data_IF_253942214191
#
_entry.id   IF_253942214191
#
_cell.length_a   1.000
_cell.length_b   1.000
_cell.length_c   1.000
_cell.angle_alpha   90.00
_cell.angle_beta   90.00
_cell.angle_gamma   90.00
#
_symmetry.space_group_name_H-M   'P 1'
#
loop_
_entity.id
_entity.type
_entity.pdbx_description
1 polymer ?
#
# COMPACT_ATOMS: atom_id res chain seq x y z
N UNK A 1 4.01 10.92 12.82
CA UNK A 1 3.42 9.55 12.93
C UNK A 1 3.63 8.27 11.60
N UNK A 2 3.38 7.28 11.65
CA UNK A 2 3.11 6.45 9.84
C UNK A 2 1.92 6.95 9.65
N UNK A 3 1.82 6.14 8.19
CA UNK A 3 0.61 5.34 7.86
C UNK A 3 -0.38 4.95 8.01
N UNK A 4 0.24 3.88 9.04
CA UNK A 4 -0.59 2.63 9.49
C UNK A 4 -1.54 3.25 11.02
N UNK A 5 -0.59 4.62 11.68
CA UNK A 5 -0.93 4.71 13.10
C UNK A 5 -1.73 5.95 12.48
N UNK A 6 -1.80 6.54 11.04
CA UNK A 6 -2.76 7.53 10.50
C UNK A 6 -4.43 7.24 10.08
N UNK A 7 -3.66 6.59 9.58
CA UNK A 7 -5.02 4.77 9.20
C UNK A 7 -6.02 4.53 9.99
N UNK A 8 -5.71 4.05 11.03
CA UNK A 8 -5.89 3.42 12.19
C UNK A 8 -6.40 4.67 12.87
N UNK A 9 -6.10 5.65 13.68
CA UNK A 9 -6.52 6.94 14.09
C UNK A 9 -8.13 7.44 13.19
N UNK A 10 -8.35 7.03 11.78
CA UNK A 10 -9.39 7.47 10.90
C UNK A 10 -10.15 6.21 10.87
N UNK A 11 -9.68 4.94 11.04
CA UNK A 11 -10.63 4.19 11.23
C UNK A 11 -11.40 3.80 12.25
N UNK A 12 -10.91 4.86 13.80
CA UNK A 12 -11.56 5.01 15.08
C UNK A 12 -12.30 5.97 14.96
N UNK A 13 -12.45 6.94 14.08
CA UNK A 13 -13.26 8.21 13.72
C UNK A 13 -12.29 9.25 15.12
N UNK A 14 -11.27 9.09 15.10
CA UNK A 14 -10.26 9.92 16.01
C UNK A 14 -10.24 10.94 15.54
N UNK A 15 -10.81 12.35 15.60
CA UNK A 15 -9.61 13.43 15.12
C UNK A 15 -8.14 13.97 14.95
N UNK A 16 -7.48 13.88 13.45
CA UNK A 16 -6.64 14.22 13.65
C UNK A 16 -5.78 15.88 13.29
N UNK A 17 -4.92 16.75 13.81
CA UNK A 17 -4.57 17.92 13.41
C UNK A 17 -3.43 17.92 13.15
N UNK A 18 -3.56 18.47 11.49
CA UNK A 18 -2.12 18.86 10.96
C UNK A 18 -1.10 20.18 11.66
N UNK A 19 0.03 19.58 11.77
CA UNK A 19 1.31 20.59 12.77
C UNK A 19 2.34 20.56 12.16
N UNK A 20 2.43 21.63 11.02
CA UNK A 20 3.95 21.42 9.86
C UNK A 20 3.53 20.14 8.87
N UNK A 21 5.03 19.28 9.21
CA UNK A 21 5.05 18.12 8.22
C UNK A 21 4.82 17.14 8.97
N UNK A 22 4.16 16.92 10.34
CA UNK A 22 3.05 16.30 11.27
C UNK A 22 2.12 16.37 11.39
N UNK A 23 1.75 14.93 11.98
CA UNK A 23 0.13 14.87 12.68
C UNK A 23 0.07 14.77 14.22
N UNK A 24 -0.99 15.37 14.69
CA UNK A 24 -1.09 15.07 16.29
C UNK A 24 -2.49 15.12 16.78
N UNK A 25 -2.89 14.50 17.81
CA UNK A 25 -4.16 13.83 18.36
C UNK A 25 -4.25 14.98 19.43
N UNK A 26 -5.26 15.61 19.11
CA UNK A 26 -6.10 16.20 20.59
C UNK A 26 -6.42 15.63 21.19
N UNK A 27 -6.05 15.84 22.99
CA UNK A 27 -6.25 14.85 24.41
C UNK A 27 -6.75 15.65 25.51
N UNK A 28 -6.98 15.05 26.42
CA UNK A 28 -7.38 15.74 27.79
C UNK A 28 -6.74 14.91 28.50
N UNK A 29 -6.11 16.35 29.13
CA UNK A 29 -4.76 15.75 30.58
C UNK A 29 -6.04 16.15 32.06
N UNK A 30 -5.73 16.20 32.93
CA UNK A 30 -5.94 16.16 34.23
C UNK A 30 -6.46 17.60 33.84
N UNK A 31 -7.37 17.55 34.83
CA UNK A 31 -7.91 19.10 35.34
C UNK A 31 -8.42 19.71 33.52
N UNK A 32 -9.03 18.35 32.33
CA UNK A 32 -9.82 19.03 31.47
C UNK A 32 -8.94 19.86 30.75
N UNK A 33 -7.52 19.85 30.67
CA UNK A 33 -6.83 20.93 29.67
C UNK A 33 -6.50 19.94 28.47
N UNK A 34 -6.81 20.77 27.63
CA UNK A 34 -6.70 20.22 26.35
C UNK A 34 -5.37 20.43 25.60
N UNK A 35 -4.73 19.45 25.26
CA UNK A 35 -3.58 19.15 24.71
C UNK A 35 -3.16 18.35 23.49
N UNK A 36 -2.59 18.79 22.25
CA UNK A 36 -1.79 17.81 21.65
C UNK A 36 -0.88 16.85 21.36
N UNK A 37 -1.10 15.62 21.36
CA UNK A 37 0.38 15.04 21.54
C UNK A 37 0.40 13.91 19.79
N UNK A 38 1.86 13.61 19.83
CA UNK A 38 2.29 12.86 18.97
C UNK A 38 2.59 11.90 19.05
N UNK A 39 3.27 10.81 18.27
CA UNK A 39 3.59 9.10 18.42
C UNK A 39 2.66 8.51 19.02
N UNK A 40 1.43 8.26 18.74
CA UNK A 40 0.45 7.77 19.36
C UNK A 40 0.44 6.42 19.46
N UNK A 41 1.52 5.75 19.29
CA UNK A 41 1.44 4.27 19.49
C UNK A 41 2.34 3.90 21.11
N UNK A 42 3.01 5.19 21.74
CA UNK A 42 3.80 5.61 22.68
C UNK A 42 2.61 5.33 24.00
N UNK A 43 2.99 3.92 24.39
CA UNK A 43 1.95 3.27 25.55
C UNK A 43 1.28 4.71 26.50
N UNK A 44 2.07 5.79 26.74
CA UNK A 44 1.77 6.90 27.53
C UNK A 44 0.80 7.85 26.89
N UNK A 45 0.84 7.75 25.46
CA UNK A 45 0.23 8.34 24.89
C UNK A 45 -1.53 7.67 24.44
N UNK A 46 -0.97 6.53 23.92
CA UNK A 46 -2.16 5.25 23.59
C UNK A 46 -3.08 5.55 24.73
N UNK A 47 -2.83 5.32 25.88
CA UNK A 47 -3.71 5.05 27.03
C UNK A 47 -4.64 6.69 27.55
N UNK A 48 -3.59 7.68 26.64
CA UNK A 48 -4.34 9.35 27.01
C UNK A 48 -5.39 9.55 26.07
N UNK A 49 -5.00 8.75 24.65
CA UNK A 49 -5.82 9.16 23.39
C UNK A 49 -7.10 8.26 23.94
N UNK A 50 -7.09 7.00 24.33
CA UNK A 50 -8.08 5.73 24.95
C UNK A 50 -8.81 6.63 25.60
N UNK A 51 -8.47 7.00 26.96
CA UNK A 51 -9.69 7.54 28.00
C UNK A 51 -10.36 9.12 27.28
N UNK A 52 -9.14 9.71 26.47
CA UNK A 52 -9.90 11.11 25.79
C UNK A 52 -11.25 10.41 24.98
N UNK A 53 -10.52 9.47 24.49
CA UNK A 53 -11.85 9.03 23.28
C UNK A 53 -12.85 8.02 23.56
N UNK A 54 -12.59 7.56 24.94
CA UNK A 54 -13.71 6.17 25.35
C UNK A 54 -13.48 4.88 24.92
N UNK A 55 -12.19 4.99 23.94
CA UNK A 55 -11.84 3.30 23.21
C UNK A 55 -11.40 2.73 24.29
N UNK A 56 -11.03 1.20 24.11
CA UNK A 56 -10.28 0.31 24.88
C UNK A 56 -8.92 1.03 24.68
N UNK A 57 -7.85 0.63 25.23
CA UNK A 57 -6.52 0.78 25.03
C UNK A 57 -5.94 -0.10 23.80
N UNK A 58 -6.63 -1.62 24.19
CA UNK A 58 -6.30 -2.75 23.42
C UNK A 58 -6.95 -2.82 21.82
N UNK A 59 -8.14 -2.20 21.82
CA UNK A 59 -8.70 -1.75 20.41
C UNK A 59 -8.01 -0.56 19.27
N UNK A 60 -7.54 0.40 20.65
CA UNK A 60 -7.04 1.53 20.00
C UNK A 60 -5.70 1.15 19.45
N UNK A 61 -4.63 0.06 20.29
CA UNK A 61 -3.09 -0.53 19.84
C UNK A 61 -3.36 -1.20 18.61
N UNK A 62 -4.67 -2.46 18.90
CA UNK A 62 -5.13 -3.08 17.37
C UNK A 62 -5.05 -2.38 16.45
N UNK A 63 -5.83 -1.43 16.11
CA UNK A 63 -5.82 -0.30 14.73
C UNK A 63 -4.73 0.41 14.66
N UNK A 64 -4.09 0.94 15.33
CA UNK A 64 -2.94 1.57 15.56
C UNK A 64 -1.78 0.28 14.65
N UNK A 65 -1.96 -0.80 14.74
CA UNK A 65 -0.83 -1.89 14.32
C UNK A 65 -1.34 -2.52 13.16
N UNK A 66 -2.98 -2.14 13.07
CA UNK A 66 -3.52 -2.87 12.01
C UNK A 66 -2.84 -2.51 10.96
N UNK A 67 -1.96 -3.14 10.13
CA UNK A 67 -1.75 -3.05 8.68
C UNK A 67 -3.05 -3.66 7.59
N UNK A 68 -3.58 -2.51 7.22
CA UNK A 68 -4.99 -3.23 6.05
C UNK A 68 -4.58 -3.85 5.31
N UNK A 69 -4.28 -5.08 4.89
CA UNK A 69 -4.20 -6.07 3.80
C UNK A 69 -5.24 -5.88 2.88
N UNK A 70 -5.81 -5.09 1.46
CA UNK A 70 -6.44 -5.50 1.08
C UNK A 70 -6.77 -7.03 0.70
N UNK A 71 -8.21 -6.83 0.75
CA UNK A 71 -8.35 -8.32 0.04
C UNK A 71 -7.63 -9.12 -1.06
N UNK A 72 -6.80 -10.02 -0.52
CA UNK A 72 -5.94 -10.44 -2.13
C UNK A 72 -6.98 -11.28 -3.15
N UNK A 73 -6.78 -10.71 -3.98
CA UNK A 73 -7.93 -11.27 -5.32
C UNK A 73 -6.73 -11.74 -6.61
N UNK A 74 -6.89 -12.79 -7.19
CA UNK A 74 -6.32 -12.98 -8.50
C UNK A 74 -7.55 -13.20 -9.49
N UNK A 75 -7.55 -12.67 -10.78
CA UNK A 75 -8.06 -12.85 -11.84
C UNK A 75 -7.36 -13.08 -12.62
N UNK A 76 -7.50 -14.38 -13.65
CA UNK A 76 -7.07 -14.51 -14.63
C UNK A 76 -8.09 -14.78 -16.19
N UNK A 77 -7.35 -14.18 -16.93
CA UNK A 77 -8.08 -14.03 -18.10
C UNK A 77 -7.03 -14.80 -19.52
N UNK A 78 -8.16 -15.49 -20.21
CA UNK A 78 -7.02 -16.19 -21.44
C UNK A 78 -8.00 -15.52 -22.75
N UNK A 79 -7.15 -15.03 -23.60
CA UNK A 79 -7.51 -15.32 -25.10
C UNK A 79 -6.55 -15.90 -25.94
N UNK A 80 -7.17 -16.00 -27.65
CA UNK A 80 -5.98 -16.24 -28.17
C UNK A 80 -4.69 -16.38 -28.34
N UNK A 81 -3.87 -15.46 -28.12
CA UNK A 81 -3.34 -14.86 -28.06
C UNK A 81 -2.56 -13.88 -27.05
N UNK A 82 -3.02 -13.84 -25.84
CA UNK A 82 -2.81 -12.45 -24.70
C UNK A 82 -3.47 -13.76 -23.68
N UNK A 83 -2.30 -13.49 -22.45
CA UNK A 83 -2.78 -14.28 -21.42
C UNK A 83 -2.73 -12.86 -19.96
N UNK A 84 -3.55 -12.62 -19.60
CA UNK A 84 -3.56 -11.50 -18.40
C UNK A 84 -3.70 -12.08 -16.77
N UNK A 85 -3.09 -11.95 -16.03
CA UNK A 85 -2.72 -12.01 -14.85
C UNK A 85 -3.08 -10.87 -13.83
N UNK A 86 -3.88 -11.02 -12.84
CA UNK A 86 -4.28 -9.45 -12.34
C UNK A 86 -4.49 -9.97 -11.11
N UNK A 87 -3.43 -9.04 -10.10
CA UNK A 87 -2.89 -9.27 -8.76
C UNK A 87 -3.88 -8.30 -7.95
N UNK A 88 -4.38 -8.34 -6.88
CA UNK A 88 -5.04 -7.41 -6.32
C UNK A 88 -5.04 -7.32 -4.93
N UNK A 89 -4.49 -6.29 -3.37
CA UNK A 89 -4.02 -6.77 -2.90
C UNK A 89 -2.73 -7.00 -1.90
N UNK A 90 -1.90 -7.67 -3.21
CA UNK A 90 -0.59 -7.72 -2.49
C UNK A 90 0.41 -6.85 -2.35
N UNK A 91 1.63 -7.06 -1.66
CA UNK A 91 2.24 -6.17 -1.39
C UNK A 91 3.25 -5.92 -2.42
N UNK A 92 4.29 -4.76 -2.63
CA UNK A 92 5.20 -5.02 -3.99
C UNK A 92 6.05 -6.18 -4.36
N UNK A 93 6.77 -6.45 -2.83
CA UNK A 93 7.71 -7.60 -2.63
C UNK A 93 6.97 -8.97 -3.58
N UNK A 94 5.63 -9.19 -2.86
CA UNK A 94 5.21 -9.90 -3.52
C UNK A 94 4.57 -10.46 -4.36
N UNK A 95 4.30 -9.38 -5.57
CA UNK A 95 4.15 -9.24 -6.44
C UNK A 95 5.63 -9.64 -7.20
N UNK A 96 5.95 -8.99 -6.93
CA UNK A 96 7.36 -9.41 -8.13
C UNK A 96 8.11 -10.82 -7.82
N UNK A 97 7.75 -11.23 -6.44
CA UNK A 97 7.90 -12.34 -6.75
C UNK A 97 7.04 -13.93 -7.34
N UNK A 98 5.65 -13.15 -7.44
CA UNK A 98 4.86 -13.87 -8.31
C UNK A 98 4.96 -13.11 -10.05
N UNK A 99 5.47 -12.14 -9.96
CA UNK A 99 6.31 -12.13 -11.94
C UNK A 99 7.22 -12.84 -11.83
N UNK A 100 8.30 -13.30 -11.44
CA UNK A 100 9.25 -13.88 -11.33
C UNK A 100 8.79 -15.54 -11.23
N UNK A 101 8.13 -16.09 -10.56
CA UNK A 101 7.85 -17.59 -10.33
C UNK A 101 7.46 -17.48 -11.65
N UNK A 102 6.13 -16.77 -12.11
CA UNK A 102 5.26 -17.31 -13.56
C UNK A 102 6.51 -16.99 -14.61
N UNK A 103 7.52 -16.19 -15.15
CA UNK A 103 8.30 -15.68 -16.36
C UNK A 103 9.34 -17.03 -15.89
N UNK A 104 9.61 -17.15 -14.09
CA UNK A 104 10.78 -18.29 -14.92
C UNK A 104 10.19 -19.90 -15.00
N UNK A 105 8.30 -20.02 -14.31
CA UNK A 105 8.32 -20.87 -15.38
C UNK A 105 7.70 -20.91 -16.94
N UNK A 106 7.82 -20.28 -17.53
CA UNK A 106 7.94 -20.70 -18.83
C UNK A 106 8.46 -21.07 -19.58
N UNK A 107 7.69 -21.61 -20.73
CA UNK A 107 9.00 -22.89 -21.33
C UNK A 107 8.85 -22.34 -22.78
N UNK A 108 8.27 -21.54 -23.47
CA UNK A 108 8.47 -20.70 -24.56
C UNK A 108 8.55 -19.33 -24.44
N UNK A 109 8.77 -18.82 -25.54
CA UNK A 109 9.29 -17.16 -25.81
C UNK A 109 7.87 -16.95 -25.61
N UNK A 110 8.17 -15.63 -25.19
CA UNK A 110 6.93 -14.56 -24.42
C UNK A 110 7.21 -12.95 -24.61
N UNK A 111 6.36 -12.43 -24.88
CA UNK A 111 6.14 -11.05 -24.75
C UNK A 111 5.42 -10.46 -23.58
N UNK A 112 6.09 -9.81 -22.88
CA UNK A 112 5.21 -9.59 -21.35
C UNK A 112 5.34 -8.05 -21.07
N UNK A 113 3.91 -7.34 -20.76
CA UNK A 113 4.00 -5.75 -20.45
C UNK A 113 3.33 -6.02 -18.85
N UNK A 114 3.73 -5.21 -17.82
CA UNK A 114 3.19 -5.05 -16.50
C UNK A 114 2.34 -3.71 -16.65
N UNK A 115 1.32 -3.81 -16.05
CA UNK A 115 0.05 -2.73 -15.98
C UNK A 115 0.04 -2.12 -14.51
N UNK A 116 -0.10 -1.56 -13.53
CA UNK A 116 -0.11 -1.13 -12.38
C UNK A 116 -1.65 -0.17 -12.34
N UNK A 117 -2.49 -0.92 -11.15
CA UNK A 117 -3.46 -0.16 -10.70
C UNK A 117 -3.03 0.54 -9.33
N UNK A 118 -3.36 1.35 -9.03
CA UNK A 118 -3.27 2.45 -7.80
C UNK A 118 -4.52 3.60 -7.41
N UNK A 119 -4.12 3.77 -5.59
CA UNK A 119 -5.23 4.53 -5.42
C UNK A 119 -4.48 5.40 -4.96
N UNK A 120 -4.21 6.62 -6.33
CA UNK A 120 -3.56 8.25 -5.63
C UNK A 120 -4.77 8.69 -4.04
N UNK A 121 -3.99 8.86 -3.31
CA UNK A 121 -4.94 9.93 -1.84
C UNK A 121 -3.84 11.35 -1.89
N UNK A 122 -4.64 12.30 -1.85
CA UNK A 122 -4.50 13.53 -1.96
C UNK A 122 -4.45 13.55 -0.26
N UNK A 123 -2.92 14.25 0.57
CA UNK A 123 -2.60 14.26 1.74
C UNK A 123 -2.94 15.52 1.87
N UNK A 124 -3.67 16.37 1.52
CA UNK A 124 -4.31 17.65 1.87
C UNK A 124 -5.86 17.96 2.30
N UNK A 125 -6.61 17.34 0.87
CA UNK A 125 -7.45 17.46 1.34
C UNK A 125 -8.07 15.30 1.66
N UNK A 126 -7.42 14.89 1.43
CA UNK A 126 -7.55 13.24 1.86
C UNK A 126 -8.55 12.59 0.25
N UNK A 127 -8.83 13.13 -0.72
CA UNK A 127 -9.26 12.54 -1.81
C UNK A 127 -8.68 11.25 -1.95
N UNK A 128 -9.67 10.17 -2.68
CA UNK A 128 -8.82 9.20 -3.04
C UNK A 128 -9.15 9.24 -4.36
N UNK A 129 -8.47 9.03 -5.49
CA UNK A 129 -9.12 8.81 -6.93
C UNK A 129 -8.11 6.90 -7.06
N UNK A 130 -9.16 6.48 -7.45
CA UNK A 130 -8.98 4.86 -7.86
C UNK A 130 -8.04 4.85 -9.45
N UNK A 131 -6.97 4.34 -10.07
CA UNK A 131 -6.55 4.01 -11.00
C UNK A 131 -7.05 2.93 -11.33
N UNK A 132 -7.59 2.31 -12.11
CA UNK A 132 -7.40 0.96 -12.74
C UNK A 132 -6.17 0.32 -13.63
N UNK A 133 -5.56 -0.80 -13.51
CA UNK A 133 -4.62 -1.03 -14.41
C UNK A 133 -5.33 -0.96 -15.92
N UNK A 134 -4.68 -0.54 -16.98
CA UNK A 134 -4.82 0.13 -18.37
C UNK A 134 -3.60 -0.07 -19.50
N UNK A 135 -4.11 0.53 -20.37
CA UNK A 135 -2.87 0.45 -21.29
C UNK A 135 -2.15 1.71 -21.07
N UNK A 136 -3.17 2.78 -20.45
CA UNK A 136 -2.51 3.77 -20.24
C UNK A 136 -1.67 4.07 -18.62
N UNK A 137 -1.30 2.48 -18.07
CA UNK A 137 -0.93 2.73 -16.85
C UNK A 137 0.30 1.65 -17.20
N UNK A 138 0.65 1.32 -18.33
CA UNK A 138 1.40 0.07 -18.48
C UNK A 138 2.87 0.76 -18.16
N UNK A 139 4.26 0.09 -17.30
CA UNK A 139 5.26 0.10 -16.30
C UNK A 139 5.73 0.67 -17.73
N UNK A 140 6.19 -0.47 -18.83
CA UNK A 140 7.60 -0.20 -20.03
C UNK A 140 6.44 0.08 -21.13
N UNK A 141 6.99 1.15 -22.00
CA UNK A 141 6.53 1.79 -22.78
C UNK A 141 6.67 0.29 -23.85
N UNK A 142 7.30 -0.08 -24.03
CA UNK A 142 7.22 -1.26 -24.61
C UNK A 142 7.00 -2.96 -24.17
N UNK A 143 6.50 -3.68 -24.57
CA UNK A 143 6.17 -5.25 -24.38
C UNK A 143 7.96 -5.87 -24.40
N UNK A 144 8.42 -6.39 -23.37
CA UNK A 144 9.60 -6.77 -23.06
C UNK A 144 9.35 -8.40 -23.73
N UNK A 145 10.37 -8.82 -24.51
CA UNK A 145 10.37 -10.15 -24.83
C UNK A 145 10.90 -10.80 -24.37
N UNK A 146 10.99 -11.88 -23.87
CA UNK A 146 11.43 -13.49 -23.38
C UNK A 146 11.83 -14.78 -23.84
N UNK A 147 13.15 -14.23 -24.23
CA UNK A 147 13.35 -15.96 -24.52
C UNK A 147 14.24 -17.08 -24.08
N UNK A 148 14.66 -16.69 -22.91
CA UNK A 148 15.26 -17.66 -21.54
C UNK A 148 15.16 -17.10 -20.20
N UNK A 149 14.96 -18.11 -19.46
CA UNK A 149 15.35 -17.74 -17.65
C UNK A 149 16.43 -16.32 -17.57
N UNK A 150 17.27 -16.50 -18.08
CA UNK A 150 18.45 -15.36 -18.07
C UNK A 150 17.66 -14.26 -18.57
N UNK A 151 16.98 -13.84 -19.36
CA UNK A 151 16.31 -12.74 -19.70
C UNK A 151 15.28 -12.04 -18.67
N UNK A 152 14.70 -12.94 -17.82
CA UNK A 152 13.85 -12.79 -16.57
C UNK A 152 14.53 -11.39 -15.59
N UNK A 153 15.46 -11.74 -14.90
CA UNK A 153 16.45 -11.00 -13.94
C UNK A 153 17.31 -10.03 -15.21
N UNK A 154 17.75 -10.17 -16.00
CA UNK A 154 18.26 -8.97 -16.92
C UNK A 154 17.44 -8.22 -17.48
N UNK A 155 16.87 -8.63 -17.87
CA UNK A 155 15.99 -7.78 -18.74
C UNK A 155 14.45 -7.21 -17.72
N UNK A 156 13.68 -7.70 -17.21
CA UNK A 156 12.38 -7.68 -16.19
C UNK A 156 12.77 -7.32 -15.07
N UNK A 157 13.66 -7.76 -14.02
CA UNK A 157 14.05 -7.17 -12.59
C UNK A 157 15.10 -6.21 -12.46
N UNK A 158 16.20 -6.22 -13.33
CA UNK A 158 16.97 -4.85 -13.57
C UNK A 158 16.33 -3.47 -14.01
N UNK A 159 15.12 -3.43 -14.97
CA UNK A 159 14.65 -2.26 -15.91
C UNK A 159 13.53 -2.13 -14.46
N UNK A 160 12.58 -2.81 -13.93
CA UNK A 160 12.02 -2.55 -12.87
C UNK A 160 12.27 -1.61 -11.78
N UNK A 161 13.97 -2.48 -11.26
CA UNK A 161 14.04 -1.32 -10.34
C UNK A 161 15.08 0.06 -10.54
N UNK A 162 15.07 0.45 -11.93
CA UNK A 162 15.31 1.28 -12.86
C UNK A 162 14.21 1.95 -12.71
N UNK A 163 12.74 1.80 -12.54
CA UNK A 163 11.41 2.80 -12.06
C UNK A 163 11.82 3.08 -10.65
N UNK A 164 12.39 2.52 -9.74
CA UNK A 164 11.64 2.72 -8.34
C UNK A 164 11.32 1.48 -7.91
N UNK A 165 10.58 0.75 -8.64
CA UNK A 165 9.73 -0.45 -8.36
C UNK A 165 10.80 -1.59 -7.55
N UNK A 166 11.01 -1.80 -5.92
CA UNK A 166 11.46 -2.69 -5.37
C UNK A 166 10.37 -4.05 -4.77
#
# INVERSE_FOLDING_TARGET
MNSIEYDGLKRLKIPITKWGDNFRVRVDKPFSRKTFVSKVSLPKNLELIAKTYKISPKRLKRELEYEYRPERRYNFTQKSVLEAHEFGGYSQDELYQKIKDFLESQTKAIKVNIQLGYKLIDRTNGLERIYYPSSNTTIWDLPIAINSKADVEQKVMSHNESYGLH
#
